data_IF_710274851941
#
_entry.id   IF_710274851941
#
_cell.length_a   1.000
_cell.length_b   1.000
_cell.length_c   1.000
_cell.angle_alpha   90.00
_cell.angle_beta   90.00
_cell.angle_gamma   90.00
#
_symmetry.space_group_name_H-M   'P 1'
#
loop_
_entity.id
_entity.type
_entity.pdbx_description
1 polymer ?
#
# COMPACT_ATOMS: atom_id res chain seq x y z
N UNK A 1 8.60 -3.55 -3.82
CA UNK A 1 7.54 -3.79 -2.39
C UNK A 1 6.30 -3.40 -3.00
N UNK A 2 5.71 -4.72 -3.68
CA UNK A 2 4.39 -5.01 -4.07
C UNK A 2 3.30 -5.32 -2.54
N UNK A 3 2.08 -4.84 -2.69
CA UNK A 3 0.86 -4.93 -2.12
C UNK A 3 1.10 -6.43 -1.10
N UNK A 4 1.79 -7.06 -1.49
CA UNK A 4 1.70 -8.96 -1.53
C UNK A 4 2.90 -9.01 -0.15
N UNK A 5 4.09 -8.29 -1.02
CA UNK A 5 5.08 -8.77 0.09
C UNK A 5 4.80 -7.41 1.49
N UNK A 6 4.14 -6.47 1.45
CA UNK A 6 4.08 -6.17 2.67
C UNK A 6 2.84 -6.53 3.66
N UNK A 7 1.67 -7.31 2.99
CA UNK A 7 1.15 -8.04 3.87
C UNK A 7 2.36 -9.58 4.32
N UNK A 8 3.06 -9.91 3.47
CA UNK A 8 4.00 -11.18 3.84
C UNK A 8 4.85 -10.88 5.17
N UNK A 9 4.80 -9.90 5.45
CA UNK A 9 5.75 -8.73 6.55
C UNK A 9 4.87 -8.68 7.74
N UNK A 10 3.75 -8.25 7.14
CA UNK A 10 2.47 -7.93 8.27
C UNK A 10 2.16 -9.32 8.95
N UNK A 11 2.17 -10.04 8.31
CA UNK A 11 2.06 -11.84 8.45
C UNK A 11 3.17 -11.96 9.65
N UNK A 12 3.92 -11.27 10.01
CA UNK A 12 4.91 -11.63 11.00
C UNK A 12 5.08 -11.11 12.13
N UNK A 13 4.03 -10.04 12.47
CA UNK A 13 3.94 -9.41 13.36
C UNK A 13 2.76 -9.49 13.63
N UNK A 14 1.83 -9.67 12.89
CA UNK A 14 0.44 -9.64 12.98
C UNK A 14 -0.03 -10.88 13.13
N UNK A 15 -1.54 -11.15 13.90
CA UNK A 15 -1.85 -12.74 13.27
C UNK A 15 -3.63 -12.03 13.11
N UNK A 16 -3.72 -12.67 11.92
CA UNK A 16 -5.29 -12.30 11.28
C UNK A 16 -5.23 -11.10 10.97
N UNK A 17 -6.34 -10.60 10.84
CA UNK A 17 -6.80 -9.25 9.92
C UNK A 17 -6.80 -9.52 8.69
N UNK A 18 -6.20 -10.04 7.97
CA UNK A 18 -6.37 -10.62 6.40
C UNK A 18 -7.15 -8.99 5.63
N UNK A 19 -8.14 -8.89 5.74
CA UNK A 19 -8.47 -7.74 5.02
C UNK A 19 -7.95 -6.19 5.25
N UNK A 20 -7.74 -5.86 6.87
CA UNK A 20 -6.98 -4.66 7.18
C UNK A 20 -5.80 -4.81 6.81
N UNK A 21 -4.72 -5.97 6.78
CA UNK A 21 -3.48 -5.93 6.08
C UNK A 21 -3.66 -5.90 4.50
N UNK A 22 -4.34 -6.17 3.94
CA UNK A 22 -4.77 -6.02 2.36
C UNK A 22 -4.85 -4.19 2.70
N UNK A 23 -5.41 -4.01 3.03
CA UNK A 23 -6.28 -2.38 3.18
C UNK A 23 -5.34 -1.35 2.97
N UNK A 24 -4.37 -1.50 4.25
CA UNK A 24 -3.10 -1.08 4.52
C UNK A 24 -1.91 -1.30 3.24
N UNK A 25 -1.94 -2.39 3.18
CA UNK A 25 -0.60 -2.43 1.98
C UNK A 25 -1.57 -2.09 0.57
N UNK A 26 -2.00 -1.47 -0.07
CA UNK A 26 -2.82 -1.31 -0.95
C UNK A 26 -2.59 0.68 -0.70
N UNK A 27 -2.87 0.82 0.11
CA UNK A 27 -2.94 2.52 0.72
C UNK A 27 -1.47 2.88 0.58
N UNK A 28 -0.39 1.84 1.22
CA UNK A 28 0.80 2.30 1.18
C UNK A 28 1.30 2.22 -0.46
N UNK A 29 0.98 1.08 -1.41
CA UNK A 29 0.91 1.53 -2.56
C UNK A 29 1.20 2.62 -3.34
N UNK A 30 -0.64 3.04 -2.64
CA UNK A 30 -1.00 4.09 -3.55
C UNK A 30 -0.49 5.28 -3.81
N UNK A 31 -0.07 5.44 -2.46
CA UNK A 31 0.43 6.67 -1.98
C UNK A 31 1.81 6.69 -2.47
N UNK A 32 2.52 5.69 -2.20
CA UNK A 32 3.97 5.58 -3.41
C UNK A 32 4.06 5.84 -4.92
N UNK A 33 2.66 5.26 -5.33
CA UNK A 33 2.15 5.61 -6.74
C UNK A 33 2.06 7.24 -7.15
N UNK A 34 1.30 7.52 -6.43
CA UNK A 34 0.85 9.34 -6.24
C UNK A 34 2.60 10.13 -6.69
N UNK A 35 3.31 9.40 -5.33
CA UNK A 35 4.80 10.38 -5.47
C UNK A 35 5.21 10.40 -6.69
N UNK A 36 5.09 9.26 -7.65
CA UNK A 36 6.01 8.86 -8.50
C UNK A 36 5.32 9.68 -9.71
N UNK A 37 3.76 10.40 -9.95
CA UNK A 37 3.42 10.86 -11.21
C UNK A 37 3.82 12.34 -11.11
N UNK A 38 4.08 12.50 -12.11
CA UNK A 38 4.19 14.27 -12.90
C UNK A 38 3.67 15.19 -11.99
N UNK A 39 3.86 16.33 -11.36
CA UNK A 39 3.40 17.50 -11.30
C UNK A 39 2.14 17.53 -11.45
N UNK A 40 1.90 17.91 -12.63
CA UNK A 40 0.75 18.59 -13.05
C UNK A 40 -0.41 17.28 -13.14
N UNK A 41 -0.51 16.12 -12.72
CA UNK A 41 -1.18 15.12 -12.49
C UNK A 41 -1.83 14.45 -11.31
N UNK A 42 -1.28 15.27 -10.10
CA UNK A 42 -1.00 14.89 -8.55
C UNK A 42 -2.18 15.35 -8.12
N UNK A 43 -2.70 16.46 -8.43
CA UNK A 43 -4.20 17.03 -8.12
C UNK A 43 -5.46 16.09 -8.61
N UNK A 44 -5.56 15.27 -9.56
CA UNK A 44 -6.77 15.24 -9.90
C UNK A 44 -6.94 13.30 -9.54
N UNK A 45 -6.32 13.09 -8.52
CA UNK A 45 -5.99 11.72 -8.44
C UNK A 45 -6.68 11.35 -6.28
#
# INVERSE_FOLDING_TARGET
>A
MTPQEIVSELDRHIVGQADAKRAVAVALRNRWRRQQLAEGLREEV
#
